data_IF_545344273116
#
_entry.id   IF_545344273116
#
_cell.length_a   1.000
_cell.length_b   1.000
_cell.length_c   1.000
_cell.angle_alpha   90.00
_cell.angle_beta   90.00
_cell.angle_gamma   90.00
#
_symmetry.space_group_name_H-M   'P 1'
#
loop_
_entity.id
_entity.type
_entity.pdbx_description
1 polymer ?
#
# COMPACT_ATOMS: atom_id res chain seq x y z
N UNK A 1 -20.09 -6.97 10.44
CA UNK A 1 -20.23 -5.84 11.27
C UNK A 1 -18.98 -4.77 10.56
N UNK A 2 -17.60 -4.87 10.73
CA UNK A 2 -16.87 -4.18 9.76
C UNK A 2 -16.83 -3.77 8.92
N UNK A 3 -17.38 -4.50 7.36
CA UNK A 3 -17.53 -4.39 6.14
C UNK A 3 -17.89 -3.37 6.07
N UNK A 4 -19.17 -3.27 6.81
CA UNK A 4 -20.27 -1.89 6.65
C UNK A 4 -19.58 -0.64 6.91
N UNK A 5 -19.25 -0.55 8.19
CA UNK A 5 -18.69 0.81 8.67
C UNK A 5 -17.77 1.27 7.34
N UNK A 6 -16.75 0.05 7.20
CA UNK A 6 -15.47 0.24 6.00
C UNK A 6 -16.31 0.90 4.82
N UNK A 7 -17.38 0.07 4.07
CA UNK A 7 -17.65 0.93 3.05
C UNK A 7 -18.51 2.16 3.02
N UNK A 8 -18.87 2.57 4.18
CA UNK A 8 -19.70 4.10 4.54
C UNK A 8 -18.53 4.60 5.04
N UNK A 9 -17.36 4.15 5.21
CA UNK A 9 -16.09 5.25 5.30
C UNK A 9 -15.42 5.37 3.90
N UNK A 10 -15.60 4.43 3.45
CA UNK A 10 -15.00 4.90 1.81
C UNK A 10 -15.89 5.80 1.00
N UNK A 11 -17.49 5.56 1.32
CA UNK A 11 -18.27 6.76 0.64
C UNK A 11 -18.45 7.94 1.04
N UNK A 12 -18.30 8.18 2.35
CA UNK A 12 -18.10 9.65 2.93
C UNK A 12 -17.06 10.42 1.99
N UNK A 13 -15.62 9.74 2.29
CA UNK A 13 -14.07 9.51 1.73
C UNK A 13 -14.71 9.87 0.24
N UNK A 14 -14.88 9.04 -0.45
CA UNK A 14 -15.75 9.52 -1.75
C UNK A 14 -16.37 10.53 -1.91
N UNK A 15 -17.52 11.08 -1.59
CA UNK A 15 -18.60 12.21 -1.52
C UNK A 15 -17.82 13.36 -0.95
N UNK A 16 -16.92 13.23 -0.11
CA UNK A 16 -15.87 14.65 -0.01
C UNK A 16 -14.74 14.99 -0.48
N UNK A 17 -14.76 14.10 -1.77
CA UNK A 17 -13.65 14.21 -2.82
C UNK A 17 -13.79 14.89 -4.53
N UNK A 18 -13.03 15.45 -4.66
CA UNK A 18 -12.71 16.87 -6.14
C UNK A 18 -12.33 15.67 -7.15
N UNK A 19 -13.01 14.90 -7.69
CA UNK A 19 -12.00 14.21 -8.97
C UNK A 19 -11.14 15.18 -9.54
N UNK A 20 -11.32 16.06 -9.51
CA UNK A 20 -10.35 17.01 -10.64
C UNK A 20 -9.06 17.14 -10.51
N UNK A 21 -8.43 17.05 -8.60
CA UNK A 21 -7.18 16.94 -7.71
C UNK A 21 -6.48 16.33 -8.75
N UNK A 22 -6.99 14.73 -9.17
CA UNK A 22 -6.57 13.97 -9.04
C UNK A 22 -5.90 13.75 -10.76
N UNK A 23 -5.96 14.59 -11.47
CA UNK A 23 -5.69 14.55 -12.78
C UNK A 23 -4.32 15.40 -12.99
N UNK A 24 -3.84 16.00 -12.03
CA UNK A 24 -2.37 16.51 -12.16
C UNK A 24 -1.57 15.45 -11.39
N UNK A 25 -1.34 14.60 -11.82
CA UNK A 25 0.25 13.47 -11.42
C UNK A 25 1.44 14.58 -11.50
N UNK A 26 2.01 14.99 -10.62
CA UNK A 26 3.21 15.78 -10.92
C UNK A 26 4.03 14.88 -10.56
N UNK A 27 4.99 14.79 -11.28
CA UNK A 27 6.62 14.08 -10.82
C UNK A 27 7.13 14.00 -9.83
N UNK A 28 7.07 15.25 -8.55
CA UNK A 28 7.30 15.63 -7.51
C UNK A 28 6.44 14.47 -6.95
N UNK A 29 5.09 14.51 -6.58
CA UNK A 29 4.18 13.81 -5.87
C UNK A 29 4.77 11.85 -6.30
N UNK A 30 5.21 11.58 -7.52
CA UNK A 30 5.54 10.03 -7.58
C UNK A 30 7.34 9.61 -6.91
N UNK A 31 7.85 10.78 -7.22
CA UNK A 31 9.14 11.08 -6.22
C UNK A 31 9.14 10.35 -4.77
N UNK A 32 8.04 11.17 -4.33
CA UNK A 32 7.83 11.24 -2.91
C UNK A 32 7.20 10.10 -2.32
N UNK A 33 6.16 9.37 -3.30
CA UNK A 33 5.83 8.34 -3.31
C UNK A 33 6.65 6.92 -3.16
N UNK A 34 7.78 7.14 -3.66
CA UNK A 34 8.74 6.43 -4.34
C UNK A 34 9.68 6.11 -3.08
N UNK A 35 9.98 7.35 -2.66
CA UNK A 35 10.82 7.67 -1.16
C UNK A 35 9.71 6.86 -0.24
N UNK A 36 8.89 7.35 -0.11
CA UNK A 36 8.02 6.98 1.40
C UNK A 36 7.39 5.13 1.08
N UNK A 37 7.76 4.61 -0.01
CA UNK A 37 7.76 3.12 -0.39
C UNK A 37 8.86 2.64 0.58
N UNK A 38 10.08 2.87 -0.27
CA UNK A 38 11.50 2.16 -0.12
C UNK A 38 11.70 2.13 0.90
N UNK A 39 12.09 3.22 2.00
CA UNK A 39 12.39 2.98 3.25
C UNK A 39 11.46 2.30 4.39
N UNK A 40 10.26 1.98 4.33
CA UNK A 40 9.57 0.78 5.23
C UNK A 40 9.73 -0.63 4.94
N UNK A 41 10.06 -0.31 3.12
CA UNK A 41 10.08 -1.88 2.76
C UNK A 41 11.60 -2.43 2.67
N UNK A 42 12.86 -0.91 3.23
CA UNK A 42 14.28 -1.63 3.64
C UNK A 42 13.69 -1.99 4.79
N UNK A 43 13.45 -1.67 5.61
CA UNK A 43 13.25 -1.45 7.34
C UNK A 43 12.48 -3.26 7.37
N UNK A 44 11.82 -3.79 6.52
CA UNK A 44 10.41 -4.88 5.97
C UNK A 44 11.62 -6.18 6.15
N UNK A 45 12.48 -5.60 5.24
CA UNK A 45 13.21 -6.42 4.33
C UNK A 45 14.41 -7.03 5.45
N UNK A 46 14.71 -6.12 5.86
CA UNK A 46 15.96 -5.87 7.37
C UNK A 46 15.52 -6.72 8.09
N UNK A 47 14.73 -6.74 8.77
CA UNK A 47 13.77 -7.34 9.57
C UNK A 47 13.63 -8.64 9.73
N UNK A 48 13.11 -8.94 8.35
CA UNK A 48 12.85 -10.46 7.85
C UNK A 48 14.03 -11.02 7.81
N UNK A 49 15.11 -10.75 7.39
CA UNK A 49 16.28 -11.07 7.75
C UNK A 49 16.99 -11.46 8.95
N UNK A 50 16.92 -10.40 9.47
CA UNK A 50 17.32 -10.91 11.37
C UNK A 50 16.44 -11.80 12.06
N UNK A 51 15.62 -12.06 11.78
CA UNK A 51 14.45 -12.84 11.95
C UNK A 51 14.32 -13.91 11.65
N UNK A 52 15.00 -14.59 10.34
CA UNK A 52 15.50 -15.68 9.68
C UNK A 52 16.42 -15.75 10.18
N UNK A 53 17.41 -14.87 10.72
CA UNK A 53 18.66 -16.01 11.20
C UNK A 53 18.64 -16.70 12.29
N UNK A 54 17.20 -16.05 12.99
CA UNK A 54 17.14 -16.78 14.40
C UNK A 54 15.93 -17.92 14.71
N UNK A 55 15.14 -18.30 13.33
CA UNK A 55 13.84 -18.91 13.51
C UNK A 55 13.90 -19.59 12.06
N UNK A 56 14.75 -21.09 11.96
CA UNK A 56 14.22 -21.51 10.73
C UNK A 56 12.99 -22.42 10.39
N UNK A 57 12.02 -22.09 10.40
CA UNK A 57 10.35 -22.44 10.97
C UNK A 57 9.90 -22.28 9.96
N UNK A 58 9.28 -21.46 8.48
CA UNK A 58 8.94 -20.65 7.54
C UNK A 58 9.83 -20.98 6.13
N UNK A 59 8.72 -21.03 5.05
CA UNK A 59 9.49 -21.12 3.57
C UNK A 59 9.37 -19.30 3.43
N UNK A 60 11.07 -19.42 3.33
CA UNK A 60 11.83 -18.16 2.82
C UNK A 60 11.03 -16.68 2.49
N UNK A 61 10.05 -17.01 1.34
CA UNK A 61 9.48 -16.31 -0.28
C UNK A 61 8.29 -15.77 0.44
N UNK A 62 7.27 -16.50 0.64
CA UNK A 62 6.08 -15.96 1.37
C UNK A 62 5.97 -15.11 2.93
N UNK A 63 7.07 -15.55 3.51
CA UNK A 63 7.14 -15.03 5.21
C UNK A 63 7.39 -13.46 4.54
N UNK A 64 8.85 -13.42 3.91
CA UNK A 64 9.03 -11.86 3.73
C UNK A 64 8.12 -11.37 2.38
N UNK A 65 7.82 -11.26 1.87
CA UNK A 65 6.73 -10.96 1.10
C UNK A 65 5.42 -10.40 1.79
N UNK A 66 4.57 -10.99 2.47
CA UNK A 66 3.43 -10.93 3.24
C UNK A 66 4.20 -10.11 4.56
N UNK A 67 5.41 -10.00 5.19
CA UNK A 67 5.80 -9.04 5.86
C UNK A 67 5.87 -7.64 5.58
N UNK A 68 6.44 -7.54 4.06
CA UNK A 68 6.93 -6.32 3.28
C UNK A 68 5.65 -6.00 2.49
N UNK A 69 4.93 -6.44 2.18
CA UNK A 69 3.46 -5.91 1.75
C UNK A 69 2.71 -5.35 3.15
N UNK A 70 2.37 -6.04 4.66
CA UNK A 70 1.66 -5.70 5.79
C UNK A 70 2.22 -4.47 6.30
N UNK A 71 3.83 -4.42 6.09
CA UNK A 71 4.84 -2.88 6.71
C UNK A 71 4.17 -1.71 5.91
N UNK A 72 4.07 -2.21 4.44
CA UNK A 72 4.25 -0.99 3.27
C UNK A 72 2.69 -0.72 2.84
N UNK A 73 1.91 -1.00 3.53
CA UNK A 73 0.06 -0.67 3.37
C UNK A 73 -0.36 1.02 3.63
N UNK A 74 -0.08 1.66 2.78
CA UNK A 74 -0.86 3.05 3.10
C UNK A 74 -1.79 2.94 2.67
N UNK A 75 -3.16 3.57 2.89
CA UNK A 75 -4.51 3.67 2.50
C UNK A 75 -4.86 4.90 2.33
N UNK A 76 -4.86 5.33 0.92
CA UNK A 76 -5.54 6.31 0.32
C UNK A 76 -6.54 7.02 0.74
N UNK A 77 -7.68 6.44 1.88
CA UNK A 77 -9.18 7.13 2.45
C UNK A 77 -8.40 7.33 3.63
N UNK A 78 -7.39 7.13 4.08
CA UNK A 78 -7.17 7.50 5.55
C UNK A 78 -6.87 9.33 4.97
N UNK A 79 -5.64 9.55 3.99
CA UNK A 79 -4.93 10.68 3.56
C UNK A 79 -5.86 11.40 3.17
N UNK A 80 -7.32 11.02 2.22
CA UNK A 80 -8.13 12.25 1.60
C UNK A 80 -8.80 12.63 3.38
N UNK A 81 -8.85 11.96 3.86
CA UNK A 81 -9.98 12.69 5.34
C UNK A 81 -8.91 13.10 6.17
N UNK A 82 -7.96 13.22 6.58
CA UNK A 82 -6.60 13.80 7.47
C UNK A 82 -6.78 15.22 6.15
N UNK A 83 -6.44 14.78 5.08
CA UNK A 83 -6.46 16.27 3.84
C UNK A 83 -7.53 17.40 4.29
N UNK A 84 -8.75 16.70 4.33
CA UNK A 84 -10.32 16.93 4.42
C UNK A 84 -10.40 17.75 5.84
N UNK A 85 -10.37 16.96 6.92
CA UNK A 85 -9.93 17.90 8.16
C UNK A 85 -8.96 18.82 8.44
N UNK A 86 -7.44 18.82 7.57
CA UNK A 86 -7.07 19.42 7.58
C UNK A 86 -7.28 20.68 6.73
N UNK A 87 -8.31 21.54 5.83
CA UNK A 87 -8.49 22.26 5.03
C UNK A 87 -7.73 22.16 3.85
N UNK A 88 -6.81 21.47 4.15
CA UNK A 88 -5.73 21.20 2.87
C UNK A 88 -5.71 20.98 1.58
N UNK A 89 -7.08 20.10 1.25
CA UNK A 89 -7.34 19.35 -0.09
C UNK A 89 -7.13 20.13 -1.31
N UNK A 90 -7.03 21.38 -1.22
CA UNK A 90 -7.31 21.76 -2.59
C UNK A 90 -6.04 22.78 -2.74
N UNK A 91 -5.02 23.04 -1.63
CA UNK A 91 -3.61 23.18 -2.01
C UNK A 91 -2.82 22.68 -2.38
N UNK A 92 -2.12 22.73 -3.13
CA UNK A 92 -0.64 22.28 -4.15
C UNK A 92 -0.20 21.18 -3.33
N UNK A 93 -0.02 21.42 -1.68
CA UNK A 93 0.70 20.28 -0.78
C UNK A 93 -0.42 19.40 -0.78
N UNK A 94 -2.12 19.37 -0.69
CA UNK A 94 -2.94 18.64 -0.65
C UNK A 94 -3.04 17.67 -2.18
N UNK A 95 -2.64 18.20 -3.55
CA UNK A 95 -2.62 17.40 -4.58
C UNK A 95 -1.74 16.77 -4.80
N UNK A 96 -0.26 16.81 -3.44
CA UNK A 96 0.43 16.09 -4.29
C UNK A 96 0.42 14.98 -3.51
N UNK A 97 -0.17 15.29 -1.95
CA UNK A 97 -0.13 13.90 -1.07
C UNK A 97 -0.95 12.74 -1.80
N UNK A 98 -2.41 13.45 -2.35
CA UNK A 98 -3.38 12.41 -2.52
C UNK A 98 -2.69 12.04 -4.16
N UNK A 99 -2.03 12.53 -4.97
CA UNK A 99 -1.66 12.12 -6.31
C UNK A 99 -0.25 10.50 -5.55
N UNK A 100 0.04 11.03 -4.65
CA UNK A 100 1.54 10.21 -4.20
C UNK A 100 0.53 9.01 -3.31
N UNK A 101 -0.34 9.12 -2.84
CA UNK A 101 -1.23 8.08 -1.77
C UNK A 101 -1.88 6.61 -2.90
N UNK A 102 -2.61 7.61 -4.10
CA UNK A 102 -2.95 6.92 -5.35
C UNK A 102 -2.25 6.19 -5.94
N UNK A 103 -0.94 6.55 -6.13
CA UNK A 103 -0.41 5.50 -7.06
C UNK A 103 0.45 4.98 -6.19
N UNK A 104 0.55 5.01 -4.67
CA UNK A 104 1.13 3.79 -3.90
C UNK A 104 -0.14 2.73 -3.67
N UNK A 105 -1.27 3.03 -3.37
CA UNK A 105 -2.14 2.23 -3.60
C UNK A 105 -2.70 1.48 -4.66
N UNK A 106 -2.66 1.75 -5.91
CA UNK A 106 -2.09 0.98 -7.27
C UNK A 106 -1.26 0.24 -7.13
N UNK A 107 0.31 0.44 -6.76
CA UNK A 107 1.32 -0.55 -6.65
C UNK A 107 1.21 -1.19 -5.48
N UNK A 108 0.78 -1.07 -4.61
CA UNK A 108 0.00 -2.11 -3.56
C UNK A 108 -0.58 -3.30 -3.83
N UNK A 109 -1.71 -3.25 -4.62
CA UNK A 109 -2.54 -3.98 -5.46
C UNK A 109 -2.06 -4.30 -6.44
N UNK A 110 -1.25 -4.37 -7.34
CA UNK A 110 -0.76 -5.06 -8.17
C UNK A 110 0.58 -5.94 -7.94
N UNK A 111 1.16 -5.55 -6.68
CA UNK A 111 2.18 -6.08 -5.73
C UNK A 111 1.76 -7.25 -5.17
N UNK A 112 0.30 -7.21 -4.85
CA UNK A 112 -0.40 -7.99 -4.16
C UNK A 112 -0.90 -9.52 -5.10
N UNK A 113 -1.48 -8.57 -5.95
CA UNK A 113 -1.90 -9.65 -7.20
C UNK A 113 -0.52 -10.89 -7.49
N UNK A 114 0.55 -9.95 -7.84
CA UNK A 114 1.67 -10.86 -8.18
C UNK A 114 2.11 -11.68 -6.92
N UNK A 115 1.91 -11.36 -5.61
CA UNK A 115 1.87 -12.41 -4.56
C UNK A 115 1.11 -13.34 -4.54
N UNK A 116 -0.32 -13.33 -5.23
CA UNK A 116 -0.99 -14.19 -5.22
C UNK A 116 -0.83 -15.04 -6.10
N UNK A 117 -0.04 -14.72 -7.01
CA UNK A 117 -0.17 -15.56 -8.53
C UNK A 117 1.72 -16.37 -8.18
N UNK A 118 1.88 -15.68 -7.30
CA UNK A 118 3.74 -17.05 -7.13
C UNK A 118 2.99 -18.04 -5.71
N UNK A 119 2.44 -17.33 -4.82
CA UNK A 119 1.89 -18.45 -3.94
C UNK A 119 0.92 -19.68 -4.42
N UNK A 120 0.14 -19.39 -5.43
CA UNK A 120 -0.57 -20.62 -5.82
C UNK A 120 0.64 -21.32 -6.98
N UNK A 121 1.27 -20.61 -7.59
CA UNK A 121 2.23 -21.38 -8.04
C UNK A 121 3.33 -22.24 -7.63
N UNK A 122 3.38 -22.13 -6.43
CA UNK A 122 4.48 -22.70 -5.63
C UNK A 122 3.67 -23.51 -5.14
N UNK A 123 2.59 -23.33 -4.95
CA UNK A 123 1.58 -24.30 -4.26
C UNK A 123 1.24 -25.69 -5.32
N UNK A 124 1.45 -25.37 -6.25
CA UNK A 124 0.97 -26.55 -7.68
C UNK A 124 2.14 -27.54 -7.66
N UNK A 125 3.45 -27.02 -7.16
CA UNK A 125 4.58 -27.86 -7.68
C UNK A 125 4.42 -29.05 -6.53
N UNK A 126 3.64 -28.71 -5.17
CA UNK A 126 3.88 -29.81 -4.60
C UNK A 126 3.03 -30.93 -4.63
N UNK A 127 1.73 -30.80 -5.57
CA UNK A 127 0.67 -31.36 -5.41
C UNK A 127 0.20 -32.30 -6.19
N UNK A 128 1.11 -32.33 -7.13
CA UNK A 128 1.88 -32.68 -8.51
C UNK A 128 2.85 -34.45 -8.29
N UNK A 129 3.57 -34.26 -6.83
CA UNK A 129 4.45 -35.30 -6.47
C UNK A 129 3.58 -36.17 -5.67
#
# INVERSE_FOLDING_TARGET
>A
MANISLLYFLFLVGVEFDIVVIWYINWKAILIATVGVILPSLIGISFSLLLHQRTQFFKQGTFILFLRVALFVTTFPMFSRILVELKFINTELGQIVMSSALVNDIRVWILLAVAIALAENESVNLATL
#
